data_IF_087475493400
#
_entry.id   IF_087475493400
#
_cell.length_a   1.000
_cell.length_b   1.000
_cell.length_c   1.000
_cell.angle_alpha   90.00
_cell.angle_beta   90.00
_cell.angle_gamma   90.00
#
_symmetry.space_group_name_H-M   'P 1'
#
loop_
_entity.id
_entity.type
_entity.pdbx_description
1 polymer ?
#
# COMPACT_ATOMS: atom_id res chain seq x y z
N UNK A 1 19.36 22.08 22.85
CA UNK A 1 19.43 21.27 24.11
C UNK A 1 20.22 19.85 23.33
N UNK A 2 20.32 19.53 24.17
CA UNK A 2 21.50 18.43 23.95
C UNK A 2 20.71 17.35 22.92
N UNK A 3 20.91 17.24 21.84
CA UNK A 3 20.76 15.69 21.13
C UNK A 3 21.28 14.30 21.49
N UNK A 4 20.96 13.89 22.77
CA UNK A 4 21.78 12.73 22.83
C UNK A 4 20.80 11.90 21.67
N UNK A 5 21.62 10.64 21.35
CA UNK A 5 20.70 9.95 20.39
C UNK A 5 20.06 8.98 20.76
N UNK A 6 18.93 8.83 21.08
CA UNK A 6 17.95 7.46 21.39
C UNK A 6 18.58 6.48 20.53
N UNK A 7 19.06 5.70 21.56
CA UNK A 7 20.07 3.90 21.17
C UNK A 7 18.57 2.75 21.12
N UNK A 8 18.44 2.43 20.64
CA UNK A 8 17.59 1.29 19.56
C UNK A 8 18.17 -0.09 19.69
N UNK A 9 19.72 -0.52 19.51
CA UNK A 9 19.93 -2.02 19.65
C UNK A 9 19.08 -2.82 20.23
N UNK A 10 19.57 -2.55 21.32
CA UNK A 10 19.01 -3.76 22.40
C UNK A 10 17.70 -4.38 22.72
N UNK A 11 17.11 -2.94 22.22
CA UNK A 11 15.36 -3.39 22.32
C UNK A 11 15.12 -3.48 20.98
N UNK A 12 15.63 -3.25 19.92
CA UNK A 12 15.42 -4.40 18.50
C UNK A 12 16.00 -5.88 18.82
N UNK A 13 17.24 -5.54 19.15
CA UNK A 13 17.76 -7.56 19.55
C UNK A 13 16.80 -8.13 20.32
N UNK A 14 16.10 -7.65 21.53
CA UNK A 14 15.08 -8.08 22.16
C UNK A 14 13.70 -8.58 21.55
N UNK A 15 12.93 -7.43 21.07
CA UNK A 15 11.73 -7.67 20.63
C UNK A 15 11.80 -8.48 19.34
N UNK A 16 12.83 -8.29 18.28
CA UNK A 16 13.05 -8.92 16.94
C UNK A 16 13.18 -10.40 17.13
N UNK A 17 13.89 -10.75 18.35
CA UNK A 17 14.10 -12.20 18.98
C UNK A 17 12.60 -12.97 19.37
N UNK A 18 11.71 -11.97 19.98
CA UNK A 18 10.15 -12.50 20.74
C UNK A 18 9.77 -12.79 19.30
N UNK A 19 9.99 -11.92 18.50
CA UNK A 19 9.24 -12.20 17.24
C UNK A 19 9.27 -13.38 16.52
N UNK A 20 10.33 -13.42 16.32
CA UNK A 20 10.93 -14.73 15.36
C UNK A 20 10.52 -15.63 16.58
N UNK A 21 10.32 -15.99 17.77
CA UNK A 21 10.11 -16.88 18.85
C UNK A 21 8.33 -17.33 18.37
N UNK A 22 8.15 -16.22 18.20
CA UNK A 22 6.57 -16.48 18.29
C UNK A 22 6.35 -16.83 16.78
N UNK A 23 6.98 -16.47 16.11
CA UNK A 23 6.64 -16.85 14.35
C UNK A 23 6.96 -18.50 14.35
N UNK A 24 8.06 -19.02 14.62
CA UNK A 24 8.68 -20.06 15.03
C UNK A 24 7.72 -21.01 15.67
N UNK A 25 7.00 -20.66 17.20
CA UNK A 25 5.92 -21.29 17.38
C UNK A 25 4.51 -21.71 16.87
N UNK A 26 4.11 -20.10 15.56
CA UNK A 26 3.22 -20.41 15.28
C UNK A 26 3.59 -20.99 13.63
N UNK A 27 4.03 -21.61 13.37
CA UNK A 27 4.51 -21.84 11.54
C UNK A 27 4.62 -20.51 10.87
N UNK A 28 4.36 -19.90 10.93
CA UNK A 28 4.15 -18.47 10.42
C UNK A 28 5.45 -18.10 9.43
N UNK A 29 6.66 -18.75 9.30
CA UNK A 29 8.21 -18.70 8.78
C UNK A 29 8.32 -19.01 7.34
N UNK A 30 6.99 -19.72 7.20
CA UNK A 30 6.84 -20.32 5.44
C UNK A 30 6.18 -19.29 5.18
N UNK A 31 5.58 -18.14 5.52
CA UNK A 31 4.82 -17.11 5.08
C UNK A 31 5.78 -15.61 4.72
N UNK A 32 6.73 -15.30 5.70
CA UNK A 32 7.50 -14.50 6.43
C UNK A 32 8.70 -14.43 5.39
N UNK A 33 9.41 -13.62 4.77
CA UNK A 33 10.83 -13.86 4.72
C UNK A 33 11.32 -12.50 5.92
N UNK A 34 12.56 -13.92 6.74
CA UNK A 34 12.55 -13.16 7.63
C UNK A 34 13.60 -12.18 7.95
N UNK A 35 14.44 -12.53 7.03
CA UNK A 35 15.76 -11.88 6.79
C UNK A 35 15.01 -10.17 6.29
N UNK A 36 14.38 -9.86 4.85
CA UNK A 36 13.65 -8.75 4.66
C UNK A 36 13.32 -7.99 5.57
N UNK A 37 12.32 -8.58 6.61
CA UNK A 37 11.64 -8.40 7.50
C UNK A 37 12.58 -7.74 8.88
N UNK A 38 13.40 -8.46 8.94
CA UNK A 38 14.50 -7.81 9.90
C UNK A 38 14.84 -6.52 9.75
N UNK A 39 15.05 -6.49 8.26
CA UNK A 39 16.41 -4.99 7.88
C UNK A 39 15.15 -4.20 7.93
N UNK A 40 13.44 -4.42 7.54
CA UNK A 40 12.32 -3.68 7.60
C UNK A 40 12.45 -2.78 9.17
N UNK A 41 12.63 -3.98 10.04
CA UNK A 41 12.08 -3.42 11.43
C UNK A 41 13.16 -2.76 12.01
N UNK A 42 14.11 -3.33 11.71
CA UNK A 42 15.35 -2.40 12.47
C UNK A 42 15.56 -0.65 11.65
N UNK A 43 14.92 -0.99 10.37
CA UNK A 43 15.12 0.26 9.99
C UNK A 43 14.18 0.94 10.52
N UNK A 44 13.08 0.49 10.71
CA UNK A 44 11.90 1.39 11.45
C UNK A 44 12.43 1.63 12.91
N UNK A 45 12.86 0.76 13.66
CA UNK A 45 13.53 1.14 15.38
C UNK A 45 14.49 2.35 15.26
N UNK A 46 15.37 2.38 13.94
CA UNK A 46 16.45 3.52 13.51
C UNK A 46 15.87 4.82 13.45
N UNK A 47 14.65 4.96 12.66
CA UNK A 47 13.64 6.14 12.53
C UNK A 47 12.99 6.48 13.68
N UNK A 48 12.83 5.44 14.31
CA UNK A 48 11.64 6.05 15.37
C UNK A 48 12.60 6.80 16.91
N UNK A 49 13.93 6.07 16.98
CA UNK A 49 14.84 6.51 17.65
C UNK A 49 15.79 7.69 17.22
N UNK A 50 16.23 8.02 16.21
CA UNK A 50 16.74 8.59 15.50
C UNK A 50 16.39 9.93 14.65
N UNK A 51 15.72 9.94 14.10
CA UNK A 51 14.63 10.76 13.58
C UNK A 51 13.53 11.49 14.06
N UNK A 52 12.34 10.33 14.80
CA UNK A 52 11.37 10.87 15.67
C UNK A 52 11.77 11.05 17.00
N UNK A 53 12.97 10.49 17.53
CA UNK A 53 13.18 10.93 18.99
C UNK A 53 12.66 10.26 19.75
N UNK A 54 12.21 9.18 19.81
CA UNK A 54 10.94 8.02 21.05
C UNK A 54 11.16 6.76 21.37
N UNK A 55 12.50 6.70 22.09
CA UNK A 55 12.84 5.33 22.81
C UNK A 55 11.19 3.96 22.69
N UNK A 56 11.50 2.78 22.59
CA UNK A 56 10.91 1.68 21.97
C UNK A 56 9.48 1.19 23.43
N UNK A 57 10.22 1.39 25.01
CA UNK A 57 9.34 1.45 25.77
C UNK A 57 8.25 2.71 26.07
N UNK A 58 8.55 3.79 24.97
CA UNK A 58 7.63 4.83 25.00
C UNK A 58 6.26 5.08 23.69
N UNK A 59 6.78 3.81 23.05
CA UNK A 59 5.74 4.12 21.43
C UNK A 59 4.49 3.76 22.30
N UNK A 60 3.76 4.28 21.28
CA UNK A 60 2.77 4.80 21.51
C UNK A 60 1.85 4.73 19.85
N UNK A 61 -0.04 5.14 19.98
CA UNK A 61 -0.25 5.33 19.02
C UNK A 61 -0.01 6.70 18.21
N UNK A 62 0.37 7.22 18.73
CA UNK A 62 0.38 8.90 18.57
C UNK A 62 2.33 8.70 17.47
N UNK A 63 3.38 8.34 18.22
CA UNK A 63 4.51 8.14 17.89
C UNK A 63 4.55 7.27 16.51
N UNK A 64 3.56 6.06 16.57
CA UNK A 64 3.97 5.11 15.62
C UNK A 64 3.55 5.77 14.38
N UNK A 65 2.02 6.50 14.33
CA UNK A 65 1.85 7.48 13.38
C UNK A 65 2.48 8.09 12.63
N UNK A 66 3.29 8.87 13.48
CA UNK A 66 4.47 9.47 13.29
C UNK A 66 5.24 9.23 12.55
N UNK A 67 5.65 8.04 13.11
CA UNK A 67 7.11 7.35 12.34
C UNK A 67 6.62 6.92 11.05
N UNK A 68 5.67 5.82 11.12
CA UNK A 68 4.97 5.46 10.13
C UNK A 68 4.62 6.56 8.52
N UNK A 69 4.36 7.38 9.11
CA UNK A 69 3.89 8.97 8.21
C UNK A 69 5.65 9.53 7.88
N UNK A 70 6.22 9.32 8.54
CA UNK A 70 7.81 10.12 8.45
C UNK A 70 8.25 9.18 7.26
N UNK A 71 8.46 8.01 7.50
CA UNK A 71 8.64 6.82 6.58
C UNK A 71 8.35 6.74 5.28
N UNK A 72 6.98 6.94 5.12
CA UNK A 72 6.16 7.28 3.79
C UNK A 72 6.30 8.57 3.15
N UNK A 73 6.70 9.71 3.88
CA UNK A 73 6.93 10.88 3.20
C UNK A 73 8.53 10.93 2.52
N UNK A 74 8.86 10.41 3.55
CA UNK A 74 11.16 10.24 3.24
C UNK A 74 10.83 9.50 2.02
N UNK A 75 10.38 8.33 1.51
CA UNK A 75 10.45 7.58 0.42
C UNK A 75 9.86 8.44 -0.98
N UNK A 76 8.93 8.79 -0.83
CA UNK A 76 8.47 9.58 -1.90
C UNK A 76 8.87 11.02 -1.90
N UNK A 77 9.79 11.59 -1.08
CA UNK A 77 10.29 12.27 -1.62
C UNK A 77 11.86 12.03 -2.01
N UNK A 78 12.34 11.12 -1.87
CA UNK A 78 13.36 10.39 -2.46
C UNK A 78 13.40 9.79 -3.68
N UNK A 79 11.94 9.67 -4.21
CA UNK A 79 11.24 8.94 -5.20
C UNK A 79 11.57 7.62 -4.89
N UNK A 80 11.80 7.09 -4.14
CA UNK A 80 12.13 5.45 -4.12
C UNK A 80 10.68 4.72 -4.40
N UNK A 81 11.35 3.57 -4.86
CA UNK A 81 10.48 2.25 -5.41
C UNK A 81 9.00 2.31 -4.66
N UNK A 82 8.39 1.85 -5.13
CA UNK A 82 6.79 1.67 -4.48
C UNK A 82 6.89 0.40 -3.96
N UNK A 83 6.84 -0.47 -4.60
CA UNK A 83 6.72 -1.60 -4.27
C UNK A 83 7.69 -1.97 -3.40
N UNK A 84 8.93 -2.43 -3.43
CA UNK A 84 9.34 -1.67 -2.01
C UNK A 84 8.98 -1.16 -0.68
N UNK A 85 8.78 0.17 -1.10
CA UNK A 85 8.21 0.84 0.12
C UNK A 85 7.04 0.48 0.36
N UNK A 86 6.11 -0.25 -0.11
CA UNK A 86 4.94 -1.41 0.19
C UNK A 86 5.89 -2.35 1.09
N UNK A 87 6.33 -3.24 0.74
CA UNK A 87 7.05 -4.24 1.03
C UNK A 87 7.09 -3.95 2.50
N UNK A 88 8.51 -2.74 2.20
CA UNK A 88 8.75 -2.51 3.94
C UNK A 88 7.63 -2.01 5.03
N UNK A 89 6.69 -1.38 4.37
CA UNK A 89 5.79 -1.02 5.23
C UNK A 89 4.85 -1.83 5.74
N UNK A 90 4.93 -3.26 4.84
CA UNK A 90 3.97 -4.59 5.24
C UNK A 90 4.99 -5.55 6.26
N UNK A 91 5.98 -5.31 5.99
CA UNK A 91 6.86 -6.32 7.19
C UNK A 91 7.23 -5.20 8.63
N UNK A 92 7.48 -3.87 8.60
CA UNK A 92 7.40 -2.94 9.48
C UNK A 92 5.50 -3.33 10.48
N UNK A 93 4.69 -3.11 9.76
CA UNK A 93 3.15 -2.88 10.54
C UNK A 93 3.30 -4.47 11.16
N UNK A 94 3.53 -5.76 10.17
CA UNK A 94 3.28 -7.18 10.73
C UNK A 94 4.26 -7.07 11.85
N UNK A 95 4.97 -6.93 11.71
CA UNK A 95 6.17 -6.72 13.51
C UNK A 95 5.05 -5.98 14.93
N UNK A 96 4.78 -5.01 14.08
CA UNK A 96 3.86 -4.16 15.06
C UNK A 96 2.49 -4.49 15.41
N UNK A 97 2.04 -5.25 15.24
CA UNK A 97 0.66 -6.08 14.88
C UNK A 97 0.98 -7.06 16.15
N UNK A 98 1.98 -7.56 15.98
CA UNK A 98 2.42 -8.96 16.98
C UNK A 98 3.30 -7.90 18.53
N UNK A 99 3.72 -6.72 18.36
CA UNK A 99 3.92 -6.27 19.94
C UNK A 99 2.82 -5.63 20.37
N UNK A 100 1.84 -5.26 19.44
CA UNK A 100 0.16 -4.99 20.12
C UNK A 100 -0.86 -6.15 20.81
N UNK A 101 -0.33 -7.25 19.85
CA UNK A 101 -1.20 -8.50 20.24
C UNK A 101 -0.49 -9.38 21.93
N UNK A 102 0.70 -8.58 21.88
CA UNK A 102 2.33 -9.39 23.14
C UNK A 102 2.12 -8.13 24.50
N UNK A 103 1.13 -7.31 24.14
CA UNK A 103 0.80 -5.81 24.71
C UNK A 103 2.41 -5.46 25.34
N UNK A 104 3.43 -5.36 24.30
CA UNK A 104 4.82 -5.15 24.31
C UNK A 104 4.83 -3.43 24.37
N UNK A 105 4.20 -3.08 23.72
CA UNK A 105 3.74 -1.76 23.21
C UNK A 105 2.44 -1.16 23.54
N UNK A 106 2.59 0.20 24.23
CA UNK A 106 1.36 1.22 24.77
C UNK A 106 -0.04 0.90 24.15
N UNK A 107 -0.11 0.25 23.26
CA UNK A 107 -1.63 0.06 22.26
C UNK A 107 -2.07 -1.07 21.95
N UNK A 108 -3.38 -1.17 22.18
CA UNK A 108 -4.28 -1.98 21.62
C UNK A 108 -4.11 -2.65 20.10
N UNK A 109 -4.44 -3.81 20.22
CA UNK A 109 -3.83 -4.47 18.65
C UNK A 109 -5.14 -3.90 17.34
N UNK A 110 -6.52 -3.66 17.99
CA UNK A 110 -7.53 -2.60 17.74
C UNK A 110 -7.42 -1.66 17.43
N UNK A 111 -6.48 -0.48 18.22
CA UNK A 111 -5.92 1.00 18.49
C UNK A 111 -5.08 1.10 17.06
N UNK A 112 -3.94 -0.38 17.28
CA UNK A 112 -2.57 -0.38 16.22
C UNK A 112 -3.81 -0.36 14.78
N UNK A 113 -4.63 -1.26 14.34
CA UNK A 113 -4.62 -1.71 13.20
C UNK A 113 -6.08 -0.05 12.53
N UNK A 114 -6.67 0.67 13.44
CA UNK A 114 -6.95 1.90 13.17
C UNK A 114 -6.24 3.28 13.20
N UNK A 115 -5.20 2.85 13.68
CA UNK A 115 -3.92 3.71 13.36
C UNK A 115 -2.99 3.24 11.97
N UNK A 116 -2.87 2.44 11.51
CA UNK A 116 -2.07 2.06 10.46
C UNK A 116 -3.50 2.04 9.60
N UNK A 117 -4.41 2.15 9.63
CA UNK A 117 -5.75 2.68 8.58
C UNK A 117 -5.82 4.17 7.89
N UNK A 118 -5.20 5.03 8.57
CA UNK A 118 -4.73 6.33 8.65
C UNK A 118 -3.59 6.54 7.59
N UNK A 119 -2.72 5.62 8.08
CA UNK A 119 -1.29 5.95 7.06
C UNK A 119 -1.19 4.65 5.92
N UNK A 120 -2.05 3.52 6.27
CA UNK A 120 -2.16 2.59 5.31
C UNK A 120 -3.09 3.33 4.12
N UNK A 121 -3.79 3.85 4.35
CA UNK A 121 -5.07 4.53 3.69
C UNK A 121 -4.89 6.95 2.59
N UNK A 122 -3.76 6.85 3.67
CA UNK A 122 -3.03 8.15 2.88
C UNK A 122 -1.66 7.71 1.53
N UNK A 123 -1.59 6.43 1.46
CA UNK A 123 -1.06 5.50 0.48
C UNK A 123 -2.18 5.15 -0.37
N UNK A 124 -2.95 4.40 0.13
CA UNK A 124 -4.20 3.41 -0.46
C UNK A 124 -5.77 3.90 0.30
N UNK A 125 -6.27 4.96 0.48
CA UNK A 125 -7.59 4.98 1.00
C UNK A 125 -8.63 3.92 1.86
N UNK A 126 -9.23 4.10 2.48
CA UNK A 126 -9.93 2.95 3.65
C UNK A 126 -11.14 2.86 3.13
N UNK A 127 -12.30 2.15 3.06
CA UNK A 127 -13.60 1.38 3.57
C UNK A 127 -14.46 2.40 3.61
N UNK A 128 -15.36 2.86 2.54
CA UNK A 128 -16.53 3.00 2.19
C UNK A 128 -16.94 1.49 2.61
N UNK A 129 -16.87 0.80 3.71
CA UNK A 129 -17.62 -0.73 4.31
C UNK A 129 -19.38 0.30 4.16
N UNK A 130 -19.98 0.37 2.66
CA UNK A 130 -21.45 0.27 2.95
C UNK A 130 -21.66 -1.37 4.09
N UNK A 131 -22.09 -0.40 5.41
CA UNK A 131 -22.98 -1.44 6.29
C UNK A 131 -23.41 -2.65 5.92
N UNK A 132 -24.36 -2.39 4.54
CA UNK A 132 -25.03 -3.81 4.06
C UNK A 132 -24.02 -4.51 3.00
N UNK A 133 -22.69 -4.64 3.46
CA UNK A 133 -21.53 -5.38 2.72
C UNK A 133 -21.42 -6.63 3.04
N UNK A 134 -21.29 -8.03 2.37
CA UNK A 134 -20.89 -9.20 3.07
C UNK A 134 -19.56 -8.53 3.84
N UNK A 135 -19.22 -9.72 4.62
CA UNK A 135 -18.46 -10.16 5.60
C UNK A 135 -17.08 -10.51 4.35
N UNK A 136 -16.16 -9.70 5.40
CA UNK A 136 -14.33 -10.00 4.20
C UNK A 136 -14.04 -11.07 4.19
N UNK A 137 -13.48 -12.16 3.65
CA UNK A 137 -13.52 -13.29 3.25
C UNK A 137 -11.43 -13.34 3.25
N UNK A 138 -11.18 -13.61 3.94
CA UNK A 138 -9.11 -14.05 3.36
C UNK A 138 -9.00 -15.21 2.13
N UNK A 139 -10.11 -16.10 2.03
CA UNK A 139 -10.20 -16.96 1.39
C UNK A 139 -10.14 -16.55 -0.12
N UNK A 140 -11.53 -15.83 -0.10
CA UNK A 140 -11.46 -14.79 -1.43
C UNK A 140 -10.27 -13.59 -1.86
N UNK A 141 -10.02 -12.84 -0.85
CA UNK A 141 -8.95 -12.46 -0.82
C UNK A 141 -7.99 -13.14 -1.58
N UNK A 142 -7.22 -14.02 -0.72
CA UNK A 142 -5.74 -14.88 -1.11
C UNK A 142 -6.38 -15.50 -2.78
N UNK A 143 -7.56 -15.77 -3.19
CA UNK A 143 -7.61 -16.41 -4.22
C UNK A 143 -7.96 -15.21 -5.50
N UNK A 144 -8.36 -14.13 -4.61
CA UNK A 144 -8.11 -12.48 -6.10
C UNK A 144 -6.38 -12.46 -6.11
N UNK A 145 -5.69 -12.21 -5.15
CA UNK A 145 -4.17 -12.31 -5.84
C UNK A 145 -3.93 -13.44 -6.27
N UNK A 146 -3.85 -14.74 -6.39
CA UNK A 146 -3.43 -15.38 -7.17
C UNK A 146 -3.88 -15.65 -8.36
N UNK A 147 -5.54 -16.17 -8.37
CA UNK A 147 -5.78 -15.52 -10.38
C UNK A 147 -5.01 -14.15 -10.92
N UNK A 148 -5.24 -13.24 -9.76
CA UNK A 148 -4.85 -11.40 -10.69
C UNK A 148 -3.67 -11.78 -11.44
N UNK A 149 -2.50 -12.30 -9.94
CA UNK A 149 -1.33 -12.76 -10.02
C UNK A 149 -0.38 -13.30 -11.89
N UNK A 150 -1.79 -14.51 -12.04
CA UNK A 150 -1.27 -15.40 -12.67
C UNK A 150 -1.57 -14.82 -14.42
N UNK A 151 -2.81 -13.94 -14.14
CA UNK A 151 -3.21 -13.32 -15.31
C UNK A 151 -2.20 -12.16 -15.29
N UNK A 152 -1.74 -11.48 -14.38
CA UNK A 152 -0.57 -10.19 -14.86
C UNK A 152 0.42 -10.95 -15.66
N UNK A 153 1.32 -11.99 -15.44
CA UNK A 153 2.10 -12.66 -16.15
C UNK A 153 2.00 -12.98 -17.57
N UNK A 154 1.04 -13.74 -17.78
CA UNK A 154 0.39 -13.96 -18.89
C UNK A 154 0.11 -12.76 -19.71
N UNK A 155 -0.57 -11.47 -18.82
CA UNK A 155 -0.76 -10.52 -19.88
C UNK A 155 0.38 -9.34 -20.09
N UNK A 156 1.77 -9.73 -19.27
CA UNK A 156 2.45 -8.71 -19.39
C UNK A 156 3.55 -9.80 -20.98
N UNK A 157 2.90 -10.63 -21.36
CA UNK A 157 3.69 -11.64 -22.46
C UNK A 157 2.44 -11.40 -23.29
N UNK A 158 1.52 -10.58 -23.22
CA UNK A 158 0.57 -10.73 -24.20
C UNK A 158 0.93 -9.37 -25.19
N UNK A 159 0.23 -9.49 -26.99
CA UNK A 159 0.42 -8.11 -27.39
C UNK A 159 -0.79 -7.18 -26.80
N UNK A 160 -1.86 -7.54 -26.16
CA UNK A 160 -2.43 -5.79 -25.78
C UNK A 160 -1.54 -4.85 -24.83
N UNK A 161 -0.38 -5.82 -24.33
CA UNK A 161 0.35 -5.32 -23.31
C UNK A 161 1.65 -4.53 -23.66
N UNK A 162 1.91 -5.55 -25.15
CA UNK A 162 3.51 -4.59 -26.08
C UNK A 162 3.46 -3.07 -26.03
N UNK A 163 2.67 -2.45 -25.88
CA UNK A 163 2.65 -1.05 -26.34
C UNK A 163 3.30 -0.23 -24.96
N UNK A 164 2.34 -0.69 -24.01
CA UNK A 164 1.94 0.01 -22.95
C UNK A 164 3.77 -0.29 -22.42
N UNK A 165 4.40 -1.62 -22.29
CA UNK A 165 5.92 -1.80 -22.61
C UNK A 165 7.19 -0.59 -22.85
N UNK A 166 6.80 -0.12 -24.17
CA UNK A 166 7.10 1.10 -24.56
C UNK A 166 7.27 2.37 -23.07
N UNK A 167 6.06 2.04 -22.46
CA UNK A 167 5.65 3.66 -21.76
C UNK A 167 6.23 3.40 -20.43
N UNK A 168 6.01 2.34 -20.06
CA UNK A 168 5.90 1.94 -18.49
C UNK A 168 6.41 0.32 -18.39
N UNK A 169 7.17 0.63 -16.91
CA UNK A 169 8.03 -0.99 -16.69
C UNK A 169 6.58 -1.91 -16.07
N UNK A 170 7.10 -2.83 -16.41
CA UNK A 170 6.01 -4.09 -16.31
C UNK A 170 5.06 -4.43 -15.06
N UNK A 171 6.27 -3.71 -13.88
CA UNK A 171 6.03 -3.83 -12.06
C UNK A 171 4.83 -2.52 -12.31
N UNK A 172 5.33 -2.04 -12.78
CA UNK A 172 4.04 -0.93 -12.56
C UNK A 172 2.68 -1.50 -13.09
N UNK A 173 2.72 -1.74 -14.06
CA UNK A 173 1.30 -2.09 -14.92
C UNK A 173 0.90 -3.21 -14.58
N UNK A 174 1.33 -4.05 -13.38
CA UNK A 174 1.21 -5.04 -12.49
C UNK A 174 0.90 -4.16 -11.44
N UNK A 175 0.82 -3.18 -11.21
CA UNK A 175 0.73 -3.01 -10.07
C UNK A 175 -0.43 -1.70 -9.99
N UNK A 176 -1.06 -1.45 -11.20
CA UNK A 176 -2.25 -1.12 -11.22
C UNK A 176 -3.21 -1.69 -11.17
N UNK A 177 -2.98 -3.40 -12.25
CA UNK A 177 -4.14 -4.29 -12.12
C UNK A 177 -4.25 -4.51 -10.74
N UNK A 178 -3.31 -4.67 -10.18
CA UNK A 178 -3.56 -5.75 -8.34
C UNK A 178 -4.06 -4.73 -7.32
N UNK A 179 -3.84 -3.32 -7.77
CA UNK A 179 -4.40 -2.53 -6.93
C UNK A 179 -5.84 -2.24 -7.43
N UNK A 180 -6.42 -2.41 -8.45
CA UNK A 180 -7.88 -2.49 -9.07
C UNK A 180 -8.63 -3.42 -8.57
N UNK A 181 -7.89 -4.70 -8.45
CA UNK A 181 -8.58 -6.00 -8.44
C UNK A 181 -8.25 -6.37 -6.56
N UNK A 182 -7.46 -5.46 -5.64
CA UNK A 182 -7.92 -5.18 -4.68
C UNK A 182 -8.91 -5.00 -3.99
N UNK A 183 -8.40 -3.26 -4.53
CA UNK A 183 -9.85 -2.29 -3.92
C UNK A 183 -10.89 -2.63 -4.43
N UNK A 184 -11.14 -3.39 -5.55
CA UNK A 184 -12.61 -3.76 -5.92
C UNK A 184 -13.03 -4.70 -4.74
N UNK A 185 -12.61 -5.66 -4.22
CA UNK A 185 -13.12 -6.49 -3.46
C UNK A 185 -13.13 -6.09 -2.06
N UNK A 186 -11.75 -4.97 -1.76
CA UNK A 186 -11.65 -4.35 -0.44
C UNK A 186 -13.24 -3.28 -0.13
N UNK A 187 -13.53 -2.37 -1.12
CA UNK A 187 -13.99 -1.41 -1.31
C UNK A 187 -15.62 -1.95 -1.31
N UNK A 188 -15.72 -3.22 -2.05
CA UNK A 188 -17.17 -3.11 -2.47
C UNK A 188 -17.50 -5.07 -2.75
N UNK A 189 -16.74 -5.43 -1.76
CA UNK A 189 -17.18 -7.10 -1.81
C UNK A 189 -16.90 -7.63 -3.63
N UNK A 190 -16.40 -7.10 -4.24
CA UNK A 190 -15.99 -7.33 -5.93
C UNK A 190 -14.93 -8.02 -6.33
N UNK A 191 -15.42 -9.11 -7.00
CA UNK A 191 -13.83 -9.52 -8.08
C UNK A 191 -14.02 -9.07 -9.49
N UNK A 192 -12.79 -9.39 -9.93
CA UNK A 192 -13.32 -9.03 -11.67
C UNK A 192 -14.18 -9.78 -12.15
N UNK A 193 -14.35 -11.11 -12.02
CA UNK A 193 -15.45 -11.59 -12.25
C UNK A 193 -17.08 -11.65 -12.02
N UNK A 194 -17.25 -10.23 -11.30
CA UNK A 194 -18.21 -9.95 -10.66
C UNK A 194 -18.85 -8.82 -10.37
N UNK A 195 -17.72 -8.22 -10.95
CA UNK A 195 -17.71 -6.38 -10.59
C UNK A 195 -18.97 -5.97 -11.80
N UNK A 196 -19.59 -4.71 -11.55
CA UNK A 196 -20.10 -4.52 -12.94
C UNK A 196 -19.71 -3.12 -13.00
N UNK A 197 -20.51 -2.38 -13.97
CA UNK A 197 -19.95 -0.87 -14.48
C UNK A 197 -19.68 0.06 -13.55
N UNK A 198 -21.07 0.15 -12.34
CA UNK A 198 -21.30 0.92 -11.61
C UNK A 198 -19.71 0.77 -10.04
N UNK A 199 -19.49 -0.46 -10.21
CA UNK A 199 -18.72 -0.78 -9.28
C UNK A 199 -17.12 -0.82 -9.84
N UNK A 200 -16.41 -0.57 -11.01
CA UNK A 200 -15.58 0.19 -11.74
C UNK A 200 -15.95 1.91 -11.74
N UNK A 201 -16.50 2.32 -12.19
CA UNK A 201 -16.38 3.64 -12.39
C UNK A 201 -16.15 4.15 -10.65
N UNK A 202 -17.15 3.91 -10.01
CA UNK A 202 -16.94 4.19 -8.32
C UNK A 202 -15.93 3.86 -7.82
N UNK A 203 -15.31 2.54 -7.93
CA UNK A 203 -13.57 2.75 -7.54
C UNK A 203 -12.92 3.66 -8.19
N UNK A 204 -12.52 3.80 -9.39
CA UNK A 204 -12.52 4.93 -10.53
C UNK A 204 -12.36 6.21 -10.21
N UNK A 205 -13.18 6.73 -9.32
CA UNK A 205 -13.62 8.04 -9.02
C UNK A 205 -13.50 8.40 -7.77
N UNK A 206 -13.48 7.27 -6.59
CA UNK A 206 -13.32 7.52 -5.60
C UNK A 206 -12.65 7.63 -4.74
N UNK A 207 -11.53 6.17 -5.05
CA UNK A 207 -10.43 5.81 -4.72
C UNK A 207 -9.36 5.87 -5.27
N UNK A 208 -9.03 5.80 -6.50
CA UNK A 208 -7.90 6.34 -7.31
C UNK A 208 -7.14 7.37 -7.00
N UNK A 209 -8.19 8.64 -7.20
CA UNK A 209 -7.51 10.08 -6.82
C UNK A 209 -7.05 10.24 -5.33
N UNK A 210 -7.14 9.60 -4.29
CA UNK A 210 -6.71 9.72 -3.24
C UNK A 210 -5.65 8.71 -3.28
N UNK A 211 -5.12 8.25 -4.28
CA UNK A 211 -3.82 7.51 -4.41
C UNK A 211 -2.41 8.60 -4.87
N UNK A 212 -1.23 8.29 -4.10
CA UNK A 212 -0.28 9.47 -3.83
C UNK A 212 0.96 8.67 -5.13
N UNK A 213 0.17 8.70 -6.54
CA UNK A 213 1.03 8.34 -7.85
C UNK A 213 1.09 9.68 -8.51
N UNK A 214 2.07 9.31 -9.19
CA UNK A 214 2.71 10.34 -9.79
C UNK A 214 1.93 11.18 -11.10
N UNK A 215 1.91 12.32 -11.70
CA UNK A 215 0.81 12.37 -12.37
C UNK A 215 1.02 11.64 -13.69
N UNK A 216 2.53 11.10 -14.59
CA UNK A 216 1.99 10.34 -15.58
C UNK A 216 1.22 8.79 -14.94
N UNK A 217 1.61 8.82 -14.15
CA UNK A 217 0.95 6.97 -13.21
C UNK A 217 -1.02 7.40 -13.74
N UNK A 218 -1.61 8.79 -13.77
CA UNK A 218 -3.08 8.71 -13.87
C UNK A 218 -3.04 8.55 -14.94
N UNK A 219 -2.00 9.11 -16.06
CA UNK A 219 -2.51 8.46 -17.49
C UNK A 219 -2.44 7.10 -17.62
N UNK A 220 -1.58 6.26 -17.28
CA UNK A 220 -1.53 5.03 -17.09
C UNK A 220 -2.14 4.03 -16.92
N UNK A 221 -3.18 4.39 -16.16
CA UNK A 221 -4.39 3.44 -15.06
C UNK A 221 -4.90 3.30 -16.25
N UNK A 222 -5.67 4.65 -17.08
CA UNK A 222 -7.29 3.85 -18.08
C UNK A 222 -6.12 2.70 -19.39
N UNK A 223 -4.96 3.08 -20.21
CA UNK A 223 -4.89 2.58 -20.92
C UNK A 223 -4.16 1.32 -20.72
N UNK A 224 -3.90 0.77 -19.03
CA UNK A 224 -3.48 -0.66 -18.69
C UNK A 224 -4.25 -1.72 -18.62
N UNK A 225 -5.48 -0.67 -17.78
CA UNK A 225 -6.97 -1.37 -17.66
C UNK A 225 -7.47 -1.91 -18.53
N UNK A 226 -7.67 -1.26 -19.37
CA UNK A 226 -8.15 -1.45 -20.84
C UNK A 226 -7.66 -2.95 -21.61
N UNK A 227 -6.01 -2.41 -21.92
CA UNK A 227 -5.22 -3.46 -22.18
C UNK A 227 -5.43 -4.42 -21.50
N UNK A 228 -5.22 -4.50 -20.03
CA UNK A 228 -5.54 -5.73 -19.75
C UNK A 228 -7.03 -6.80 -19.51
N UNK A 229 -8.10 -6.04 -19.61
CA UNK A 229 -9.28 -6.20 -20.03
C UNK A 229 -9.90 -6.81 -21.08
N UNK A 230 -8.95 -6.45 -22.43
CA UNK A 230 -8.79 -6.73 -23.59
C UNK A 230 -8.29 -7.65 -24.04
N UNK A 231 -7.25 -8.30 -22.46
CA UNK A 231 -6.25 -9.55 -22.46
C UNK A 231 -7.25 -10.95 -22.12
N UNK A 232 -8.09 -10.45 -21.09
CA UNK A 232 -9.09 -11.49 -20.10
C UNK A 232 -10.15 -11.60 -21.11
N UNK A 233 -10.67 -10.62 -21.82
CA UNK A 233 -11.56 -11.22 -22.97
C UNK A 233 -10.99 -12.38 -24.06
N UNK A 234 -9.68 -11.99 -24.60
CA UNK A 234 -8.83 -12.81 -25.37
C UNK A 234 -8.51 -14.17 -25.21
N UNK A 235 -8.26 -14.13 -23.58
CA UNK A 235 -7.59 -15.34 -23.09
C UNK A 235 -9.20 -15.78 -22.66
N UNK A 236 -10.17 -15.56 -22.45
CA UNK A 236 -11.44 -15.87 -22.23
C UNK A 236 -11.49 -16.14 -20.72
N UNK A 237 -10.66 -15.78 -20.02
CA UNK A 237 -10.62 -15.58 -18.26
C UNK A 237 -12.05 -14.89 -18.31
N UNK A 238 -12.39 -14.08 -18.86
CA UNK A 238 -13.93 -13.14 -18.77
C UNK A 238 -14.57 -13.06 -19.69
N UNK A 239 -16.08 -13.14 -19.69
CA UNK A 239 -16.66 -13.62 -20.71
C UNK A 239 -16.86 -12.16 -21.10
N UNK A 240 -17.32 -12.08 -22.59
CA UNK A 240 -16.83 -11.02 -23.63
C UNK A 240 -17.99 -9.51 -23.32
N UNK A 241 -18.97 -9.75 -22.68
CA UNK A 241 -20.17 -8.97 -22.74
C UNK A 241 -19.99 -8.20 -20.99
N UNK A 242 -19.61 -8.57 -20.01
CA UNK A 242 -18.76 -8.97 -18.83
C UNK A 242 -17.65 -7.91 -18.96
N UNK A 243 -16.43 -8.39 -19.67
CA UNK A 243 -15.64 -7.44 -20.02
C UNK A 243 -15.90 -5.93 -20.51
N UNK A 244 -16.88 -6.09 -22.03
CA UNK A 244 -17.52 -4.94 -22.20
C UNK A 244 -18.31 -3.95 -21.53
N UNK A 245 -19.01 -4.42 -20.30
CA UNK A 245 -19.68 -3.42 -18.93
C UNK A 245 -18.20 -3.05 -18.57
N UNK A 246 -17.76 -4.07 -17.68
CA UNK A 246 -16.64 -3.10 -17.15
C UNK A 246 -16.04 -2.04 -17.96
N UNK A 247 -15.38 -2.17 -19.20
CA UNK A 247 -14.74 -1.14 -19.88
C UNK A 247 -15.48 0.28 -19.95
N UNK A 248 -17.04 0.06 -20.05
CA UNK A 248 -17.59 0.97 -19.91
C UNK A 248 -17.47 1.28 -18.67
N UNK A 249 -17.53 0.96 -17.50
CA UNK A 249 -17.06 1.54 -16.06
C UNK A 249 -16.14 2.22 -15.79
N UNK A 250 -14.63 1.97 -16.15
CA UNK A 250 -13.70 2.19 -16.88
C UNK A 250 -14.06 3.80 -17.47
N UNK A 251 -14.16 3.61 -18.15
CA UNK A 251 -14.01 5.12 -19.41
C UNK A 251 -15.29 6.34 -18.45
N UNK A 252 -16.19 5.73 -17.82
CA UNK A 252 -16.90 6.52 -17.07
C UNK A 252 -15.72 7.00 -15.54
N UNK A 253 -15.50 6.30 -14.97
CA UNK A 253 -14.81 6.22 -13.74
C UNK A 253 -13.57 7.13 -14.30
N UNK A 254 -12.97 6.78 -14.96
CA UNK A 254 -11.79 7.72 -15.47
C UNK A 254 -11.64 9.72 -15.83
N UNK A 255 -12.76 9.25 -16.23
CA UNK A 255 -13.41 10.88 -16.63
C UNK A 255 -13.76 11.73 -15.17
N UNK A 256 -14.39 11.08 -14.46
CA UNK A 256 -14.79 11.30 -12.86
C UNK A 256 -13.46 11.81 -12.60
N UNK A 257 -12.31 10.77 -12.27
CA UNK A 257 -11.16 10.67 -12.12
C UNK A 257 -10.38 12.00 -12.68
N UNK A 258 -10.37 12.02 -13.35
CA UNK A 258 -9.30 12.75 -14.03
C UNK A 258 -9.92 14.51 -13.88
N UNK A 259 -11.29 14.68 -13.46
CA UNK A 259 -12.39 15.46 -13.62
C UNK A 259 -11.86 16.25 -11.66
N UNK A 260 -12.57 15.24 -10.65
CA UNK A 260 -11.85 15.27 -9.57
C UNK A 260 -10.23 16.03 -9.68
N UNK A 261 -9.76 15.04 -10.08
CA UNK A 261 -8.03 15.40 -9.88
C UNK A 261 -7.74 17.09 -10.65
N UNK A 262 -8.52 17.36 -11.95
CA UNK A 262 -8.23 18.64 -12.63
C UNK A 262 -8.86 19.39 -11.64
N UNK A 263 -9.74 19.59 -10.54
CA UNK A 263 -10.07 20.66 -9.69
C UNK A 263 -10.09 20.18 -8.35
N UNK A 264 -9.21 19.67 -8.20
CA UNK A 264 -8.15 19.76 -6.96
C UNK A 264 -6.98 19.65 -7.35
N UNK A 265 -6.19 20.79 -7.72
CA UNK A 265 -4.84 20.74 -8.30
C UNK A 265 -3.88 19.50 -8.44
N UNK A 266 -3.66 19.15 -9.25
CA UNK A 266 -2.79 17.65 -9.00
C UNK A 266 -1.93 17.13 -8.09
N UNK A 267 -1.20 17.89 -7.84
CA UNK A 267 -0.42 17.72 -6.65
C UNK A 267 -0.83 18.06 -5.15
N UNK A 268 -2.02 19.38 -5.24
CA UNK A 268 -2.77 19.69 -3.95
C UNK A 268 -3.95 18.13 -3.47
N UNK A 269 -4.38 17.76 -3.86
CA UNK A 269 -5.20 17.25 -3.42
C UNK A 269 -4.60 16.05 -2.81
N UNK A 270 -3.43 15.21 -2.83
CA UNK A 270 -2.96 14.23 -1.85
C UNK A 270 -2.10 15.09 -0.67
N UNK A 271 -1.54 16.24 -1.98
CA UNK A 271 -0.81 17.29 -0.57
C UNK A 271 -1.60 17.90 0.49
N UNK A 272 -2.91 18.22 -0.01
CA UNK A 272 -3.77 18.88 1.10
C UNK A 272 -4.34 18.25 2.60
N UNK A 273 -4.36 16.81 1.77
CA UNK A 273 -4.89 15.70 3.16
C UNK A 273 -3.28 15.37 3.60
N UNK A 274 -2.51 15.18 3.27
CA UNK A 274 -0.96 15.36 4.03
C UNK A 274 -0.46 16.78 4.24
N UNK A 275 -0.76 17.39 3.69
CA UNK A 275 -0.26 18.93 4.51
C UNK A 275 -1.51 19.08 5.52
N UNK A 276 -2.43 18.62 5.98
CA UNK A 276 -3.52 18.76 7.34
C UNK A 276 -2.11 17.83 8.45
N UNK A 277 -1.75 16.58 8.07
CA UNK A 277 -0.84 15.88 8.90
C UNK A 277 0.34 16.91 8.83
N UNK A 278 0.95 17.35 8.24
CA UNK A 278 2.37 18.35 8.28
C UNK A 278 1.66 19.04 9.30
N UNK A 279 0.80 19.92 9.39
CA UNK A 279 0.23 20.98 10.17
C UNK A 279 0.48 20.39 11.33
N UNK A 280 -0.37 19.27 11.64
CA UNK A 280 -0.25 18.27 12.79
C UNK A 280 0.58 18.26 13.31
N UNK A 281 2.07 17.78 12.68
CA UNK A 281 3.01 17.41 13.00
C UNK A 281 4.47 17.99 12.61
N UNK A 282 4.53 19.22 12.20
CA UNK A 282 5.38 20.30 12.36
C UNK A 282 6.94 20.07 11.95
N UNK A 283 7.33 18.68 11.11
CA UNK A 283 8.73 18.61 11.09
C UNK A 283 9.05 17.95 9.59
N UNK A 284 8.74 18.57 8.38
CA UNK A 284 9.48 18.28 6.89
C UNK A 284 10.36 18.24 6.73
N UNK A 285 11.34 17.79 7.90
CA UNK A 285 12.61 18.03 7.24
C UNK A 285 13.48 16.80 7.62
N UNK A 286 14.42 16.99 6.41
CA UNK A 286 15.42 15.76 6.31
C UNK A 286 14.91 14.33 5.66
N UNK A 287 15.03 13.93 3.79
CA UNK A 287 14.46 12.80 3.55
C UNK A 287 15.45 11.89 3.54
N UNK A 288 16.86 12.73 2.94
CA UNK A 288 18.17 11.37 2.23
C UNK A 288 18.07 10.05 3.27
N UNK A 289 18.23 10.42 4.43
CA UNK A 289 17.72 9.28 5.14
C UNK A 289 17.13 7.67 4.73
N UNK A 290 16.26 7.79 4.07
CA UNK A 290 15.42 7.02 3.70
C UNK A 290 15.96 6.34 2.70
N UNK A 291 17.08 6.65 1.60
CA UNK A 291 18.13 6.01 0.87
C UNK A 291 18.87 4.87 1.44
N UNK A 292 19.37 5.16 2.53
CA UNK A 292 20.13 4.37 3.35
C UNK A 292 19.63 3.18 4.00
N UNK A 293 18.02 3.35 4.22
CA UNK A 293 17.17 2.33 4.65
C UNK A 293 17.28 1.52 3.70
N UNK A 294 16.64 1.37 1.92
CA UNK A 294 16.10 0.92 1.12
C UNK A 294 17.59 0.28 0.89
N UNK A 295 19.09 1.32 0.49
CA UNK A 295 19.96 0.36 0.59
C UNK A 295 19.99 -1.25 1.08
N UNK A 296 19.77 -1.12 2.45
CA UNK A 296 20.40 -2.25 3.53
C UNK A 296 19.19 -3.43 2.90
N UNK A 297 17.82 -3.08 2.78
CA UNK A 297 16.54 -4.35 2.10
C UNK A 297 16.87 -4.14 0.72
N UNK A 298 18.21 -4.00 -0.09
CA UNK A 298 17.86 -4.55 -1.03
C UNK A 298 19.15 -5.26 -1.38
N UNK A 299 19.39 -6.60 -0.61
CA UNK A 299 20.53 -7.62 -0.52
C UNK A 299 19.28 -8.77 -0.72
#
# INVERSE_FOLDING_TARGET
MSNQMVSYEDDFKREWGDCVRFMNQRQLTDYVDLDSTKVAVQAFFKLMAQKVGIPFSNWNAGSLHFGLYRFLNSAYQEEMDILQTAAIYNDVTFFLMFEARTNHIHMAYDQLTTLMLPVTTEYLLPYGAEESLPEWQQATSNSIRDYVSQWCDEFLASPECAPLLEQAMPTELQLYIMLFADSLYNQQRKTLKNAGLKNVAALLADFFPGLLLKQPDYRLIAPTLTAFFNFTKRAQYMRSEHVDRMSRGLQKGVAEMMSNLKQHDWYAFPKRRYAVLEHQYQNGGDSDWVRELFQQTTH
#
